data_IF_716546059154
#
_entry.id   IF_716546059154
#
_cell.length_a   1.000
_cell.length_b   1.000
_cell.length_c   1.000
_cell.angle_alpha   90.00
_cell.angle_beta   90.00
_cell.angle_gamma   90.00
#
_symmetry.space_group_name_H-M   'P 1'
#
loop_
_entity.id
_entity.type
_entity.pdbx_description
1 polymer ?
#
# COMPACT_ATOMS: atom_id res chain seq x y z
N UNK A 1 11.50 4.02 4.13
CA UNK A 1 10.47 3.81 3.08
C UNK A 1 11.10 4.01 2.05
N UNK A 2 11.35 3.21 1.11
CA UNK A 2 11.44 3.46 -0.51
C UNK A 2 10.13 3.07 -1.33
N UNK A 3 10.22 3.80 -2.60
CA UNK A 3 9.33 3.59 -4.04
C UNK A 3 9.97 3.32 -4.80
N UNK A 4 10.09 2.52 -5.83
CA UNK A 4 10.88 2.34 -6.87
C UNK A 4 9.90 1.99 -8.20
N UNK A 5 10.14 2.80 -9.67
CA UNK A 5 9.57 1.91 -10.49
C UNK A 5 10.26 1.85 -11.66
N UNK A 6 10.18 0.45 -11.71
CA UNK A 6 11.39 -0.05 -12.77
C UNK A 6 10.18 -0.91 -13.26
N UNK A 7 10.85 -1.74 -14.66
CA UNK A 7 10.21 -3.23 -15.45
C UNK A 7 8.85 -3.37 -15.96
N UNK A 8 7.83 -2.25 -15.39
CA UNK A 8 6.63 -1.97 -15.78
C UNK A 8 5.91 -2.69 -14.19
N UNK A 9 7.01 -2.17 -13.17
CA UNK A 9 6.56 -2.70 -12.07
C UNK A 9 6.81 -1.58 -11.06
N UNK A 10 6.14 -1.28 -9.82
CA UNK A 10 6.16 -0.19 -8.54
C UNK A 10 6.50 -1.61 -7.73
N UNK A 11 7.37 -1.48 -6.86
CA UNK A 11 8.22 -1.72 -5.23
C UNK A 11 7.68 -0.82 -4.54
N UNK A 12 7.41 -1.31 -3.52
CA UNK A 12 7.17 -0.85 -2.44
C UNK A 12 7.98 -1.01 -1.15
N UNK A 13 9.31 -0.82 -0.24
CA UNK A 13 9.59 -1.60 1.05
C UNK A 13 9.45 -0.06 1.98
N UNK A 14 8.78 -1.37 3.16
CA UNK A 14 8.72 -0.38 4.46
C UNK A 14 9.96 -0.98 5.15
N UNK A 15 10.50 -0.28 6.18
CA UNK A 15 11.29 -1.14 7.10
C UNK A 15 10.91 0.09 8.17
N UNK A 16 11.04 -0.94 9.57
CA UNK A 16 11.30 -0.16 10.83
C UNK A 16 12.18 -1.13 11.64
N UNK A 17 12.75 -0.43 12.99
CA UNK A 17 13.89 -0.98 13.75
C UNK A 17 13.38 -1.27 15.26
N UNK A 18 11.85 -1.34 15.03
CA UNK A 18 10.92 -1.46 16.13
C UNK A 18 11.17 -2.89 16.55
N UNK A 19 10.18 -3.50 17.88
CA UNK A 19 10.18 -4.66 18.41
C UNK A 19 9.98 -5.43 17.55
N UNK A 20 9.43 -5.38 16.20
CA UNK A 20 8.92 -6.67 15.34
C UNK A 20 8.07 -7.86 16.19
N UNK A 21 7.55 -8.83 15.18
CA UNK A 21 6.58 -9.37 16.19
C UNK A 21 6.98 -11.22 15.43
N UNK A 22 6.35 -12.52 15.71
CA UNK A 22 6.45 -13.23 15.04
C UNK A 22 4.93 -13.49 14.43
N UNK A 23 5.25 -13.68 12.75
CA UNK A 23 3.80 -13.18 11.91
C UNK A 23 2.94 -14.60 11.78
N UNK A 24 3.79 -15.57 12.61
CA UNK A 24 2.48 -16.44 13.01
C UNK A 24 1.78 -16.29 14.06
N UNK A 25 1.56 -15.41 15.10
CA UNK A 25 1.32 -15.03 16.14
C UNK A 25 0.51 -13.73 16.38
N UNK A 26 0.20 -13.46 15.20
CA UNK A 26 -0.45 -11.98 15.05
C UNK A 26 -1.73 -12.06 15.64
N UNK A 27 -2.52 -11.29 16.47
CA UNK A 27 -3.57 -11.67 17.26
C UNK A 27 -5.04 -11.31 15.85
N UNK A 28 -6.25 -11.37 16.25
CA UNK A 28 -7.34 -11.43 15.68
C UNK A 28 -7.65 -9.88 15.73
N UNK A 29 -7.82 -9.21 14.75
CA UNK A 29 -8.29 -7.23 14.57
C UNK A 29 -7.06 -6.60 14.61
N UNK A 30 -6.08 -7.60 13.89
CA UNK A 30 -4.54 -7.38 13.21
C UNK A 30 -4.97 -6.70 11.65
N UNK A 31 -6.08 -6.37 11.18
CA UNK A 31 -6.13 -6.32 9.64
C UNK A 31 -5.45 -6.01 8.76
N UNK A 32 -4.24 -4.86 9.08
CA UNK A 32 -3.73 -4.02 8.35
C UNK A 32 -3.00 -4.88 6.97
N UNK A 33 -2.24 -5.80 7.71
CA UNK A 33 -0.99 -6.80 6.65
C UNK A 33 -2.11 -7.75 6.31
N UNK A 34 -3.24 -8.09 6.56
CA UNK A 34 -4.53 -8.81 5.59
C UNK A 34 -4.43 -8.31 4.45
N UNK A 35 -4.79 -6.99 5.27
CA UNK A 35 -5.51 -6.12 4.05
C UNK A 35 -4.81 -5.90 2.80
N UNK A 36 -3.07 -5.14 3.25
CA UNK A 36 -2.41 -5.06 2.06
C UNK A 36 -1.61 -5.85 1.42
N UNK A 37 -2.07 -7.54 1.68
CA UNK A 37 -1.95 -9.33 0.85
C UNK A 37 -3.04 -8.57 -0.19
N UNK A 38 -4.14 -9.23 0.71
CA UNK A 38 -5.68 -8.70 -0.19
C UNK A 38 -5.40 -7.80 -1.01
N UNK A 39 -5.14 -6.21 -0.94
CA UNK A 39 -4.85 -5.46 -2.22
C UNK A 39 -3.84 -5.70 -2.87
N UNK A 40 -2.50 -6.06 -2.58
CA UNK A 40 -1.73 -6.69 -3.63
C UNK A 40 -1.87 -7.63 -4.73
N UNK A 41 -2.80 -8.44 -3.94
CA UNK A 41 -3.35 -9.79 -4.52
C UNK A 41 -4.14 -9.34 -5.77
N UNK A 42 -4.94 -8.35 -5.58
CA UNK A 42 -6.00 -7.83 -6.09
C UNK A 42 -5.46 -6.97 -7.50
N UNK A 43 -3.94 -6.77 -7.18
CA UNK A 43 -3.70 -5.60 -8.13
C UNK A 43 -2.67 -6.63 -8.98
N UNK A 44 -2.79 -8.00 -8.79
CA UNK A 44 -2.25 -8.97 -9.50
C UNK A 44 -0.19 -8.79 -9.03
N UNK A 45 -0.17 -8.50 -7.75
CA UNK A 45 1.30 -8.53 -7.34
C UNK A 45 1.28 -9.50 -6.16
N UNK A 46 2.58 -9.19 -5.71
CA UNK A 46 3.23 -10.03 -4.27
C UNK A 46 3.64 -9.01 -2.92
N UNK A 47 2.94 -9.92 -2.08
CA UNK A 47 3.88 -9.38 -0.56
C UNK A 47 4.51 -10.52 0.13
N UNK A 48 5.43 -9.44 0.95
CA UNK A 48 6.46 -10.33 1.34
C UNK A 48 6.55 -9.21 2.74
N UNK A 49 6.48 -10.16 4.22
CA UNK A 49 6.61 -9.86 5.20
C UNK A 49 7.33 -10.43 6.21
N UNK A 50 8.73 -9.83 6.55
CA UNK A 50 9.64 -10.35 7.38
C UNK A 50 9.62 -9.71 8.90
N UNK A 51 9.52 -10.46 9.82
CA UNK A 51 9.58 -9.82 10.92
C UNK A 51 10.12 -10.98 12.15
N UNK A 52 10.73 -10.68 13.09
CA UNK A 52 10.52 -11.42 14.10
C UNK A 52 10.71 -10.68 15.50
N UNK A 53 10.66 -10.83 16.75
CA UNK A 53 10.90 -10.26 17.97
C UNK A 53 12.21 -9.90 17.98
N UNK A 54 12.49 -8.59 18.48
CA UNK A 54 13.85 -7.72 18.53
C UNK A 54 14.52 -7.73 17.20
N UNK A 55 14.11 -7.73 16.32
CA UNK A 55 14.46 -7.66 14.62
C UNK A 55 13.88 -6.53 13.90
N UNK A 56 12.61 -6.21 14.54
CA UNK A 56 11.75 -4.61 13.03
C UNK A 56 11.05 -5.75 12.70
N UNK A 57 10.74 -4.98 11.76
CA UNK A 57 9.64 -5.40 10.76
C UNK A 57 10.18 -5.02 9.41
N UNK A 58 10.53 -5.83 8.23
CA UNK A 58 10.38 -5.04 6.73
C UNK A 58 9.14 -6.01 5.83
N UNK A 59 7.96 -5.00 5.00
CA UNK A 59 7.20 -5.21 4.45
C UNK A 59 8.07 -4.97 2.72
N UNK A 60 7.74 -5.77 2.04
CA UNK A 60 7.83 -5.55 0.39
C UNK A 60 6.43 -5.71 -0.02
N UNK A 61 5.95 -4.83 -0.83
CA UNK A 61 5.10 -4.87 -2.07
C UNK A 61 5.45 -4.60 -3.79
N UNK A 62 5.45 -6.05 -3.88
CA UNK A 62 5.64 -5.57 -5.62
C UNK A 62 4.21 -5.38 -6.38
N UNK A 63 3.50 -4.62 -7.30
CA UNK A 63 2.77 -4.64 -8.33
C UNK A 63 3.03 -4.49 -9.47
N UNK A 64 2.72 -4.97 -10.73
CA UNK A 64 2.70 -4.74 -12.10
C UNK A 64 2.07 -3.20 -11.90
N UNK A 65 2.57 -2.27 -13.26
CA UNK A 65 2.52 -0.96 -13.60
C UNK A 65 1.71 -1.85 -14.72
N UNK A 66 0.27 -1.33 -15.04
CA UNK A 66 -0.31 -1.44 -15.64
C UNK A 66 -0.24 0.16 -16.97
N UNK A 67 -0.18 -0.31 -17.91
CA UNK A 67 -0.16 1.05 -19.16
C UNK A 67 -2.17 1.31 -18.83
N UNK A 68 -1.74 2.74 -17.97
CA UNK A 68 -2.93 3.82 -18.55
C UNK A 68 -3.23 4.30 -19.78
N UNK A 69 -3.71 3.11 -20.45
CA UNK A 69 -4.50 3.81 -22.17
C UNK A 69 -4.80 4.83 -21.14
N UNK A 70 -5.55 6.12 -22.41
CA UNK A 70 -5.88 6.72 -22.56
C UNK A 70 -6.71 7.24 -22.02
N UNK A 71 -7.96 6.03 -22.71
CA UNK A 71 -9.13 5.56 -22.10
C UNK A 71 -9.71 5.64 -20.70
N UNK A 72 -8.50 5.30 -19.75
CA UNK A 72 -8.89 4.85 -18.64
C UNK A 72 -8.29 6.67 -17.64
N UNK A 73 -7.88 7.02 -18.17
CA UNK A 73 -7.71 8.86 -17.28
C UNK A 73 -9.03 9.62 -17.73
N UNK A 74 -9.24 9.19 -19.05
CA UNK A 74 -10.90 10.02 -19.50
C UNK A 74 -11.51 9.52 -18.65
N UNK A 75 -11.96 8.73 -18.34
CA UNK A 75 -13.03 8.15 -17.00
C UNK A 75 -12.78 9.11 -15.69
N UNK A 76 -11.83 9.33 -15.36
CA UNK A 76 -11.34 9.29 -13.72
C UNK A 76 -11.66 11.06 -13.78
N UNK A 77 -11.24 11.69 -15.14
CA UNK A 77 -11.49 12.99 -14.82
C UNK A 77 -13.08 13.75 -14.97
N UNK A 78 -14.39 13.07 -14.96
CA UNK A 78 -15.24 13.67 -15.25
C UNK A 78 -16.08 13.26 -13.58
N UNK A 79 -15.24 12.77 -12.39
CA UNK A 79 -16.32 12.78 -11.14
C UNK A 79 -15.72 13.63 -9.71
N UNK A 80 -14.36 14.61 -10.59
CA UNK A 80 -14.26 15.62 -9.42
C UNK A 80 -15.59 17.03 -9.47
N UNK A 81 -16.87 16.72 -9.63
CA UNK A 81 -17.50 17.30 -9.35
C UNK A 81 -17.85 17.20 -7.68
N UNK A 82 -17.13 17.32 -6.83
CA UNK A 82 -18.00 16.96 -5.51
C UNK A 82 -16.85 17.02 -4.05
N UNK A 83 -15.66 17.43 -4.79
CA UNK A 83 -14.68 17.77 -3.11
C UNK A 83 -14.77 19.61 -2.69
N UNK A 84 -15.73 19.37 -2.07
CA UNK A 84 -15.81 21.18 -1.65
C UNK A 84 -14.64 21.35 -0.82
N UNK A 85 -13.98 21.89 -0.49
CA UNK A 85 -12.96 22.36 1.07
C UNK A 85 -13.55 22.61 2.17
N UNK A 86 -13.46 22.33 3.04
CA UNK A 86 -14.05 22.39 4.14
C UNK A 86 -13.45 23.89 4.75
N UNK A 87 -13.92 25.14 4.63
CA UNK A 87 -13.60 26.51 4.81
C UNK A 87 -13.03 26.27 6.60
N UNK A 88 -11.99 26.77 6.81
CA UNK A 88 -11.82 26.99 8.21
C UNK A 88 -12.67 28.48 8.56
N UNK A 89 -13.30 27.78 9.60
CA UNK A 89 -14.02 28.76 10.45
C UNK A 89 -13.61 30.37 11.25
N UNK A 90 -14.56 31.00 10.18
CA UNK A 90 -13.87 32.39 11.00
C UNK A 90 -14.80 32.40 12.34
N UNK A 91 -14.17 32.61 13.18
CA UNK A 91 -14.24 33.10 14.82
C UNK A 91 -15.76 33.27 15.48
#
# INVERSE_FOLDING_TARGET
>A
MFLTIAHRQVTLVVEDDGMGFDPRQVPAGHYVLIGMNERARLMEGSFRLISAPGNGTAITVIVPLVDLDDRTLGKAGRSAHGWRDPHPGRR
#
